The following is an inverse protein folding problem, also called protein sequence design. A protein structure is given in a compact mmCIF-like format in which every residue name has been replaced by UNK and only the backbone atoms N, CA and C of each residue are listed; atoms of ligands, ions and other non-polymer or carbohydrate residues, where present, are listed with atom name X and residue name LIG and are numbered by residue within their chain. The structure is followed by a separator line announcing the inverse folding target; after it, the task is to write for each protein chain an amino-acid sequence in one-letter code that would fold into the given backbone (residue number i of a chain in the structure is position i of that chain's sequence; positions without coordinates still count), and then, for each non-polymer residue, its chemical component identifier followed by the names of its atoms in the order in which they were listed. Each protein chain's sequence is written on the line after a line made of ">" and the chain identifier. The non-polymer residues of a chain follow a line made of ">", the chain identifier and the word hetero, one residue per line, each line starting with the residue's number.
data_IF_956331561149
#
_entry.id   IF_956331561149
#
_cell.length_a   1.000
_cell.length_b   1.000
_cell.length_c   1.000
_cell.angle_alpha   90.00
_cell.angle_beta   90.00
_cell.angle_gamma   90.00
#
_symmetry.space_group_name_H-M   'P 1'
#
loop_
_entity.id
_entity.type
_entity.pdbx_description
1 polymer ?
#
# COMPACT_ATOMS: atom_id res chain seq x y z
N UNK A 1 -14.14 11.93 -5.93
CA UNK A 1 -14.73 12.64 -5.54
C UNK A 1 -13.10 12.25 -4.09
N UNK A 2 -12.30 13.03 -4.13
CA UNK A 2 -11.27 12.64 -2.69
C UNK A 2 -11.72 12.65 -1.51
N UNK A 3 -10.92 12.02 -0.41
CA UNK A 3 -11.36 11.81 1.00
C UNK A 3 -9.56 12.33 1.85
N UNK A 4 -10.38 12.54 3.02
CA UNK A 4 -9.50 12.85 4.08
C UNK A 4 -8.26 11.81 4.34
N UNK A 5 -7.15 12.30 4.35
CA UNK A 5 -6.12 10.39 4.68
C UNK A 5 -6.69 10.92 5.75
N UNK A 6 -6.77 9.46 6.63
CA UNK A 6 -6.66 8.93 8.26
C UNK A 6 -5.38 8.69 8.57
N UNK A 7 -5.21 9.37 9.72
CA UNK A 7 -4.02 9.46 10.74
C UNK A 7 -3.81 8.77 11.73
N UNK A 8 -2.63 8.02 11.82
CA UNK A 8 -2.26 7.54 13.17
C UNK A 8 -2.66 8.66 14.52
N UNK A 9 -3.20 8.57 14.99
CA UNK A 9 -3.36 7.18 16.06
C UNK A 9 -4.71 6.47 15.92
N UNK A 10 -5.62 6.86 14.37
CA UNK A 10 -7.26 6.87 14.33
C UNK A 10 -6.95 5.07 14.21
N UNK A 11 -7.74 4.59 15.21
CA UNK A 11 -8.21 2.85 15.42
C UNK A 11 -8.44 2.54 14.04
N UNK A 12 -8.82 2.85 13.52
CA UNK A 12 -9.43 2.04 11.90
C UNK A 12 -8.08 1.72 10.84
N UNK A 13 -7.04 2.42 11.21
CA UNK A 13 -5.65 1.74 10.88
C UNK A 13 -5.12 0.21 11.66
N UNK A 14 -5.48 -0.08 12.81
CA UNK A 14 -5.27 -1.66 13.36
C UNK A 14 -6.21 -2.17 13.83
N UNK A 15 -7.59 -2.45 12.45
CA UNK A 15 -8.33 -3.21 12.55
C UNK A 15 -8.50 -4.08 11.30
N UNK A 16 -7.87 -5.31 11.49
CA UNK A 16 -8.06 -6.05 9.93
C UNK A 16 -9.55 -5.55 9.65
N UNK A 17 -9.04 -5.40 8.21
CA UNK A 17 -10.36 -5.21 7.44
C UNK A 17 -11.23 -6.58 6.64
N UNK A 18 -12.03 -5.75 6.55
CA UNK A 18 -13.52 -7.16 6.21
C UNK A 18 -13.39 -6.97 4.71
N UNK A 19 -13.43 -8.60 4.18
CA UNK A 19 -13.48 -9.12 2.90
C UNK A 19 -14.50 -8.11 2.05
N UNK A 20 -13.88 -7.95 1.23
CA UNK A 20 -15.34 -7.43 -0.18
C UNK A 20 -16.38 -9.14 -0.54
N UNK A 21 -17.40 -9.17 -0.13
CA UNK A 21 -18.33 -9.75 -0.85
C UNK A 21 -18.75 -9.54 -1.81
N UNK A 22 -19.49 -8.08 -2.37
CA UNK A 22 -20.36 -8.15 -3.61
C UNK A 22 -19.19 -6.66 -4.13
N UNK A 23 -19.12 -7.31 -5.65
CA UNK A 23 -18.32 -5.60 -5.86
C UNK A 23 -20.03 -4.85 -6.68
N UNK A 24 -20.04 -3.95 -5.76
CA UNK A 24 -21.51 -3.15 -6.43
C UNK A 24 -20.78 -2.02 -7.38
N UNK A 25 -21.22 -1.25 -7.79
CA UNK A 25 -21.15 0.36 -8.37
C UNK A 25 -20.77 1.12 -7.35
N UNK A 26 -21.38 0.88 -6.04
CA UNK A 26 -20.61 2.43 -5.02
C UNK A 26 -19.03 1.54 -4.77
N UNK A 27 -18.89 0.19 -4.76
CA UNK A 27 -16.88 -0.32 -4.42
C UNK A 27 -16.78 -0.06 -5.77
N UNK A 28 -17.01 -0.08 -6.94
CA UNK A 28 -16.48 0.56 -8.10
C UNK A 28 -16.05 2.30 -7.95
N UNK A 29 -16.93 2.90 -8.03
CA UNK A 29 -16.89 4.27 -7.21
C UNK A 29 -15.54 4.52 -5.96
N UNK A 30 -15.88 3.90 -5.55
CA UNK A 30 -14.87 4.30 -4.38
C UNK A 30 -13.36 3.75 -4.85
N UNK A 31 -12.88 3.03 -5.82
CA UNK A 31 -11.70 2.21 -6.34
C UNK A 31 -11.31 3.48 -7.04
N UNK A 32 -12.39 4.31 -7.86
CA UNK A 32 -11.90 5.51 -8.23
C UNK A 32 -11.31 6.50 -7.15
N UNK A 33 -12.45 6.92 -6.55
CA UNK A 33 -12.08 8.11 -5.93
C UNK A 33 -11.07 7.70 -4.59
N UNK A 34 -10.47 6.17 -4.64
CA UNK A 34 -9.28 6.44 -3.90
C UNK A 34 -8.33 6.45 -4.48
N UNK A 35 -8.06 6.06 -5.87
CA UNK A 35 -6.89 6.56 -6.61
C UNK A 35 -6.79 8.27 -6.93
N UNK A 36 -8.03 8.69 -6.85
CA UNK A 36 -8.17 10.43 -7.15
C UNK A 36 -7.41 11.00 -6.02
N UNK A 37 -7.67 10.68 -4.50
CA UNK A 37 -7.02 10.09 -3.30
C UNK A 37 -5.89 10.28 -3.31
N UNK A 38 -5.38 9.26 -3.83
CA UNK A 38 -4.37 8.83 -3.69
C UNK A 38 -2.86 10.08 -4.69
N UNK A 39 -3.38 9.77 -5.88
CA UNK A 39 -2.80 11.24 -6.59
C UNK A 39 -3.01 12.18 -6.23
N UNK A 40 -3.99 13.29 -5.52
CA UNK A 40 -3.90 14.09 -4.74
C UNK A 40 -3.24 14.36 -3.26
N UNK A 41 -2.37 13.21 -2.88
CA UNK A 41 -1.53 13.11 -1.67
C UNK A 41 -0.54 12.64 -2.58
N UNK A 42 0.10 12.58 -3.53
CA UNK A 42 1.53 12.16 -4.08
C UNK A 42 1.92 10.71 -3.62
N UNK A 43 0.81 9.88 -3.54
CA UNK A 43 0.88 8.65 -3.30
C UNK A 43 1.16 7.82 -4.18
N UNK A 44 1.63 6.13 -3.74
CA UNK A 44 2.18 5.11 -5.03
C UNK A 44 0.90 4.15 -4.54
N UNK A 45 0.18 4.12 -3.39
CA UNK A 45 -0.24 3.22 -2.65
C UNK A 45 -1.40 4.07 -1.86
N UNK A 46 -2.45 3.03 -1.90
CA UNK A 46 -3.75 3.94 -0.64
C UNK A 46 -4.51 2.89 -0.23
N UNK A 47 -4.72 1.93 1.23
CA UNK A 47 -5.60 1.36 1.09
C UNK A 47 -6.65 1.54 1.87
N UNK A 48 -8.03 0.90 1.76
CA UNK A 48 -9.50 1.77 1.98
C UNK A 48 -9.64 2.08 3.74
N UNK A 49 -8.96 1.29 4.46
CA UNK A 49 -8.59 2.06 6.02
C UNK A 49 -8.09 3.53 6.19
N UNK A 50 -7.42 3.87 4.72
CA UNK A 50 -6.67 5.06 5.34
C UNK A 50 -7.53 6.32 4.85
N UNK A 51 -8.51 5.64 4.06
CA UNK A 51 -10.01 6.93 4.27
C UNK A 51 -10.94 6.32 5.20
N UNK A 52 -10.69 5.76 5.90
CA UNK A 52 -12.03 5.68 6.90
C UNK A 52 -13.26 4.45 6.40
N UNK A 53 -12.77 3.42 5.50
CA UNK A 53 -13.54 2.24 5.12
C UNK A 53 -12.89 0.92 5.30
N UNK A 54 -13.40 0.47 6.56
CA UNK A 54 -12.84 -0.65 6.82
C UNK A 54 -13.49 -2.06 5.72
N UNK A 55 -12.94 -1.89 4.52
CA UNK A 55 -12.97 -3.17 3.26
C UNK A 55 -11.73 -3.46 3.17
N UNK A 56 -11.57 -4.42 2.24
CA UNK A 56 -10.43 -5.21 1.99
C UNK A 56 -10.11 -4.55 0.36
N UNK A 57 -9.64 -3.97 0.47
CA UNK A 57 -9.01 -3.53 -0.95
C UNK A 57 -8.39 -2.22 -0.78
N UNK A 58 -7.47 -2.06 -2.03
CA UNK A 58 -6.29 -1.16 -2.17
C UNK A 58 -6.19 -0.70 -3.41
N UNK A 59 -5.44 0.45 -3.78
CA UNK A 59 -4.97 0.76 -5.42
C UNK A 59 -3.14 1.22 -5.34
N UNK A 60 -2.94 0.74 -6.30
CA UNK A 60 -1.45 0.44 -6.61
C UNK A 60 -0.85 1.06 -7.84
N UNK A 61 -0.53 2.49 -7.91
CA UNK A 61 0.11 2.96 -8.96
C UNK A 61 1.51 3.49 -8.67
N UNK A 62 2.41 3.01 -9.14
CA UNK A 62 3.67 3.19 -8.96
C UNK A 62 4.06 4.13 -9.92
N UNK A 63 3.84 3.80 -10.96
CA UNK A 63 4.62 5.31 -12.43
C UNK A 63 3.29 4.75 -13.79
N UNK A 64 3.46 5.73 -14.38
CA UNK A 64 2.50 5.35 -15.43
C UNK A 64 2.64 4.26 -16.62
N UNK A 65 3.86 3.56 -16.80
CA UNK A 65 4.42 2.63 -17.31
C UNK A 65 3.83 1.02 -17.18
N UNK A 66 3.72 1.24 -15.14
CA UNK A 66 3.22 -0.23 -15.27
C UNK A 66 1.63 -0.13 -14.76
N UNK A 67 1.22 1.41 -14.79
CA UNK A 67 -0.32 1.39 -14.37
C UNK A 67 -1.00 0.92 -13.32
N UNK A 68 -2.46 1.44 -13.10
CA UNK A 68 -3.31 1.21 -11.84
C UNK A 68 -3.38 -0.29 -11.76
N UNK A 69 -3.30 -0.72 -10.27
CA UNK A 69 -3.85 -1.63 -10.12
C UNK A 69 -4.93 -1.55 -9.12
N UNK A 70 -5.72 -1.97 -9.15
CA UNK A 70 -7.20 -2.31 -8.31
C UNK A 70 -7.24 -3.38 -7.66
N UNK A 71 -6.84 -3.65 -6.46
CA UNK A 71 -6.65 -4.49 -5.62
C UNK A 71 -7.90 -5.20 -4.50
N UNK A 72 -8.61 -5.73 -4.90
CA UNK A 72 -10.05 -6.48 -4.02
C UNK A 72 -9.43 -7.39 -3.03
N UNK A 73 -9.69 -8.09 -2.22
CA UNK A 73 -9.75 -9.26 -0.97
C UNK A 73 -8.28 -9.38 -1.63
N UNK A 74 -6.94 -8.70 -1.66
CA UNK A 74 -5.59 -9.06 -2.21
C UNK A 74 -5.20 -10.27 -1.20
N UNK A 75 -4.49 -10.86 -1.30
CA UNK A 75 -3.43 -12.28 -0.73
C UNK A 75 -2.33 -12.57 -1.11
N UNK A 76 -1.15 -12.93 -0.26
CA UNK A 76 0.24 -13.04 -0.80
C UNK A 76 0.32 -14.36 -0.93
N UNK A 77 0.44 -14.81 -1.85
CA UNK A 77 0.43 -16.96 -1.63
C UNK A 77 1.82 -16.95 -1.68
N UNK A 78 3.05 -16.09 -2.04
CA UNK A 78 4.23 -16.58 -1.89
C UNK A 78 4.89 -15.41 -2.03
N UNK A 79 5.74 -15.99 -1.36
CA UNK A 79 7.27 -14.82 -0.91
C UNK A 79 8.62 -15.13 -1.09
N UNK A 80 9.49 -14.50 -1.67
CA UNK A 80 11.26 -14.98 -1.87
C UNK A 80 11.53 -13.61 -1.59
N UNK A 81 13.18 -13.88 -1.03
CA UNK A 81 13.83 -13.08 -1.46
C UNK A 81 13.58 -12.09 0.31
N UNK A 82 14.70 -11.10 0.07
CA UNK A 82 14.55 -10.01 1.24
C UNK A 82 15.49 -8.86 0.56
N UNK A 83 15.33 -7.76 0.91
CA UNK A 83 15.32 -6.72 0.75
C UNK A 83 14.88 -5.50 1.56
N UNK A 84 15.79 -4.26 2.05
CA UNK A 84 15.67 -3.06 3.19
C UNK A 84 15.63 -2.03 2.19
N UNK A 85 14.56 -1.01 2.42
CA UNK A 85 14.48 0.13 1.96
C UNK A 85 13.85 0.69 2.58
N UNK A 86 13.55 2.29 2.63
CA UNK A 86 13.21 3.37 3.65
C UNK A 86 11.78 3.26 2.75
N UNK A 87 10.85 3.46 3.92
CA UNK A 87 9.28 3.48 3.73
C UNK A 87 8.74 4.68 4.10
N UNK A 88 7.45 5.56 3.84
CA UNK A 88 7.01 6.48 4.04
C UNK A 88 5.43 5.98 3.90
N UNK A 89 4.44 6.61 4.93
CA UNK A 89 3.25 6.30 4.79
C UNK A 89 2.05 7.23 4.87
N UNK A 90 1.57 7.70 4.02
CA UNK A 90 0.81 8.96 4.24
C UNK A 90 -0.23 9.43 5.37
N UNK A 91 -0.58 7.79 5.94
CA UNK A 91 -1.12 7.97 7.61
C UNK A 91 -0.66 8.17 8.94
N UNK A 92 1.30 8.29 8.05
CA UNK A 92 2.10 8.98 9.23
C UNK A 92 3.47 10.02 8.53
N UNK A 93 2.87 11.09 8.23
CA UNK A 93 2.89 12.32 8.34
C UNK A 93 4.64 12.58 8.65
N UNK A 94 5.60 12.52 7.81
CA UNK A 94 7.14 12.73 8.44
C UNK A 94 7.53 12.29 9.12
N UNK A 95 6.81 10.66 8.60
CA UNK A 95 7.57 9.52 9.59
C UNK A 95 8.28 8.59 8.20
N UNK A 96 9.41 8.37 8.52
CA UNK A 96 10.06 7.48 7.70
C UNK A 96 11.03 6.13 8.47
N UNK A 97 11.13 5.19 7.78
CA UNK A 97 12.12 4.48 8.19
C UNK A 97 12.74 3.45 7.07
N UNK A 98 13.60 2.77 7.53
CA UNK A 98 13.73 1.25 6.88
C UNK A 98 13.04 0.13 7.28
N UNK A 99 12.47 -0.76 6.63
CA UNK A 99 11.56 -1.74 6.45
C UNK A 99 12.13 -2.86 5.59
N UNK A 100 12.04 -3.96 6.13
CA UNK A 100 12.72 -5.55 5.15
C UNK A 100 11.58 -6.20 4.86
N UNK A 101 11.10 -6.19 3.41
CA UNK A 101 10.29 -6.92 2.77
C UNK A 101 10.64 -7.77 1.79
N UNK A 102 9.59 -8.68 1.70
CA UNK A 102 10.10 -9.66 0.42
C UNK A 102 10.52 -9.04 -1.05
N UNK A 103 11.64 -9.21 -1.68
CA UNK A 103 11.72 -9.02 -2.83
C UNK A 103 11.21 -9.17 -3.82
N UNK A 104 10.48 -10.78 -3.96
CA UNK A 104 9.63 -11.37 -5.36
C UNK A 104 8.53 -11.59 -4.42
N UNK A 105 7.32 -11.20 -4.95
CA UNK A 105 6.36 -11.97 -4.20
C UNK A 105 4.76 -12.63 -5.51
N UNK A 106 4.03 -13.07 -5.17
CA UNK A 106 2.90 -13.64 -6.01
C UNK A 106 1.68 -13.12 -4.73
N UNK A 107 0.70 -12.87 -6.08
CA UNK A 107 -0.56 -12.16 -5.04
C UNK A 107 -1.60 -12.35 -5.56
N UNK A 108 -2.55 -13.20 -4.84
CA UNK A 108 -3.97 -13.26 -5.90
C UNK A 108 -4.93 -12.22 -5.42
N UNK A 109 -5.69 -11.76 -6.00
CA UNK A 109 -6.49 -10.60 -6.12
C UNK A 109 -8.14 -10.28 -6.87
N UNK A 110 -8.90 -10.05 -6.86
CA UNK A 110 -9.97 -9.55 -7.63
C UNK A 110 -10.12 -8.61 -7.80
N UNK A 111 -10.25 -8.00 -9.38
CA UNK A 111 -10.02 -6.34 -9.79
C UNK A 111 -11.86 -6.33 -9.67
N UNK A 112 -11.74 -4.87 -10.44
CA UNK A 112 -13.45 -4.50 -10.37
C UNK A 112 -14.35 -5.30 -10.87
N UNK A 113 -14.19 -6.24 -12.15
CA UNK A 113 -15.32 -6.88 -12.45
C UNK A 113 -15.06 -8.07 -11.67
N UNK A 114 -14.83 -8.52 -10.61
CA UNK A 114 -14.44 -9.71 -10.55
C UNK A 114 -13.98 -11.21 -10.53
N UNK A 115 -12.85 -10.27 -11.71
CA UNK A 115 -11.93 -11.11 -12.33
C UNK A 115 -11.12 -11.91 -11.23
N UNK A 116 -10.58 -12.75 -11.04
CA UNK A 116 -9.39 -13.13 -10.17
C UNK A 116 -7.95 -13.50 -10.80
N UNK A 117 -6.79 -12.84 -10.60
CA UNK A 117 -5.62 -12.65 -10.83
C UNK A 117 -4.89 -13.12 -9.77
N UNK A 118 -3.27 -13.62 -10.23
CA UNK A 118 -2.33 -13.70 -9.64
C UNK A 118 -1.31 -13.52 -10.50
N UNK A 119 -1.02 -12.28 -9.64
CA UNK A 119 0.16 -11.00 -9.86
C UNK A 119 1.69 -11.38 -9.51
N UNK A 120 2.75 -11.60 -10.44
CA UNK A 120 3.92 -11.36 -9.55
C UNK A 120 4.99 -10.43 -9.71
N UNK A 121 4.77 -9.92 -8.89
CA UNK A 121 5.33 -8.41 -8.62
C UNK A 121 7.25 -8.37 -7.84
N UNK A 122 8.11 -7.76 -7.85
CA UNK A 122 9.13 -7.73 -7.79
C UNK A 122 9.90 -5.92 -7.13
N UNK A 123 10.67 -5.75 -6.85
CA UNK A 123 11.32 -4.57 -5.95
C UNK A 123 10.01 -3.61 -5.53
N UNK A 124 10.26 -2.85 -6.32
CA UNK A 124 9.66 -1.36 -5.83
C UNK A 124 7.86 -1.67 -5.74
N UNK A 125 7.47 -2.61 -6.58
CA UNK A 125 6.28 -2.59 -6.80
C UNK A 125 5.69 -3.71 -5.71
N UNK A 126 6.13 -4.73 -5.40
CA UNK A 126 6.68 -5.59 -4.96
C UNK A 126 6.16 -5.53 -3.18
N UNK A 127 7.29 -4.13 -2.95
CA UNK A 127 6.85 -3.67 -1.77
C UNK A 127 5.62 -2.91 -1.53
N UNK A 128 5.07 -1.93 -2.47
CA UNK A 128 4.58 -1.30 -2.31
C UNK A 128 2.93 -2.26 -2.02
N UNK A 129 2.93 -3.68 -2.72
CA UNK A 129 1.45 -4.33 -2.83
C UNK A 129 1.89 -4.55 -1.20
N UNK A 130 2.81 -5.34 -0.35
CA UNK A 130 3.11 -5.23 0.75
C UNK A 130 2.95 -4.35 1.78
N UNK A 131 3.09 -3.32 1.76
CA UNK A 131 2.93 -2.45 2.50
C UNK A 131 1.58 -2.26 2.77
N UNK A 132 0.36 -1.75 1.17
CA UNK A 132 -1.12 -1.80 1.34
C UNK A 132 -1.38 -2.88 1.96
N UNK A 133 -1.50 -4.47 2.11
CA UNK A 133 -1.73 -5.47 2.60
C UNK A 133 -1.77 -5.69 3.76
N UNK A 134 -0.48 -4.80 4.28
CA UNK A 134 -0.49 -4.44 5.89
C UNK A 134 -1.63 -3.98 6.32
N UNK A 135 -1.19 -2.75 5.71
CA UNK A 135 -3.01 -1.81 5.97
C UNK A 135 -4.29 -2.77 5.84
N UNK A 136 -4.66 -3.51 5.31
CA UNK A 136 -5.57 -4.41 5.22
C UNK A 136 -5.81 -5.12 6.72
N UNK A 137 -4.29 -5.72 7.00
CA UNK A 137 -4.76 -6.65 8.29
C UNK A 137 -4.66 -6.03 9.05
N UNK A 138 -4.19 -4.50 9.40
CA UNK A 138 -4.67 -3.72 11.13
C UNK A 138 -3.09 -3.49 10.75
N UNK A 139 -1.90 -4.08 10.38
CA UNK A 139 -0.84 -3.49 11.02
C UNK A 139 -0.05 -2.23 10.67
N UNK A 140 0.93 -1.76 11.38
CA UNK A 140 1.48 0.29 11.09
C UNK A 140 2.74 -0.66 10.31
N UNK A 141 3.45 0.01 9.69
CA UNK A 141 4.55 -0.47 9.17
C UNK A 141 5.66 0.23 10.48
N UNK A 142 5.38 1.10 10.91
CA UNK A 142 6.05 1.81 11.82
C UNK A 142 6.71 0.68 13.09
N UNK A 143 5.87 -0.41 13.18
CA UNK A 143 5.83 -1.40 13.50
C UNK A 143 8.01 -2.34 13.47
N UNK A 144 7.52 -2.04 12.45
CA UNK A 144 8.67 -2.93 11.00
C UNK A 144 9.80 -2.17 11.15
N UNK A 145 9.93 -0.71 11.57
CA UNK A 145 11.03 0.22 11.21
C UNK A 145 11.86 -0.60 12.06
N UNK A 146 13.11 -0.98 11.13
CA UNK A 146 14.53 -0.80 11.54
C UNK A 146 15.12 -0.02 12.22
N UNK A 147 15.06 1.61 11.32
CA UNK A 147 16.16 2.20 11.75
C UNK A 147 15.18 3.58 10.81
N UNK A 148 14.92 4.43 11.68
CA UNK A 148 13.97 5.72 11.38
C UNK A 148 15.28 6.52 10.71
N UNK A 149 14.36 7.03 9.53
CA UNK A 149 14.88 8.43 9.21
C UNK A 149 14.61 9.29 8.71
N UNK A 150 15.28 10.52 9.78
CA UNK A 150 14.88 11.63 9.68
C UNK A 150 14.24 12.70 7.91
N UNK A 151 13.86 13.25 7.96
CA UNK A 151 12.98 14.34 6.70
C UNK A 151 13.97 14.48 6.18
N UNK A 152 14.77 15.49 6.95
CA UNK A 152 15.79 15.95 6.16
C UNK A 152 17.22 15.12 5.66
N UNK A 153 17.05 13.91 5.94
CA UNK A 153 18.55 12.70 5.97
C UNK A 153 17.47 11.94 4.78
N UNK A 154 16.58 12.40 4.08
CA UNK A 154 16.10 11.23 3.04
C UNK A 154 16.60 11.21 1.86
N UNK A 155 17.35 12.69 1.27
CA UNK A 155 18.21 12.69 0.32
C UNK A 155 19.65 12.16 0.68
N UNK A 156 20.34 12.19 1.57
CA UNK A 156 21.11 11.64 1.56
C UNK A 156 21.03 9.96 1.73
N UNK A 157 20.22 9.49 2.62
CA UNK A 157 20.21 7.77 2.03
C UNK A 157 19.36 7.65 0.68
N UNK A 158 18.76 8.34 0.05
CA UNK A 158 18.59 7.78 -1.01
C UNK A 158 19.74 7.74 -2.33
N UNK A 159 20.84 8.86 -1.98
CA UNK A 159 21.97 8.88 -2.61
C UNK A 159 23.12 7.87 -2.20
N UNK A 160 23.20 7.41 -0.98
CA UNK A 160 23.81 6.42 -0.12
C UNK A 160 23.65 4.99 -1.01
N UNK A 161 22.24 5.18 -1.35
CA UNK A 161 21.49 3.49 -1.50
C UNK A 161 21.41 3.50 -2.89
N UNK A 162 21.58 4.51 -3.94
CA UNK A 162 20.89 4.26 -5.52
C UNK A 162 21.50 3.51 -5.92
N UNK A 163 22.59 3.14 -5.99
CA UNK A 163 23.26 1.53 -6.86
C UNK A 163 22.43 0.24 -5.98
N UNK A 164 22.10 0.40 -5.16
CA UNK A 164 21.46 -1.30 -4.44
C UNK A 164 20.35 -1.69 -5.24
#
# INVERSE_FOLDING_TARGET
>A
MRYPVVIYPNEILEKPAQEVTVITDEIVQLLEDMRETMIAHDGIGLAAPQIGKNLRMAVVEIDEESGLFELINPEIIEASGSDIDVEGCLSFPNIYGTVERAKEITVRYFDREGDEYELMATEYFARAIQHEIEHLDGKLFTDKIIERIAPEDLDAYTEAHQDD
#
